data_IF_370090514921
#
_entry.id   IF_370090514921
#
_cell.length_a   1.000
_cell.length_b   1.000
_cell.length_c   1.000
_cell.angle_alpha   90.00
_cell.angle_beta   90.00
_cell.angle_gamma   90.00
#
_symmetry.space_group_name_H-M   'P 1'
#
loop_
_entity.id
_entity.type
_entity.pdbx_description
1 polymer ?
#
# COMPACT_ATOMS: atom_id res chain seq x y z
N UNK A 1 -22.78 6.15 -1.05
CA UNK A 1 -21.69 5.10 -0.63
C UNK A 1 -20.83 6.21 0.06
N UNK A 2 -20.46 5.54 1.44
CA UNK A 2 -18.91 6.94 2.05
C UNK A 2 -18.03 7.16 1.68
N UNK A 3 -18.13 8.40 0.93
CA UNK A 3 -16.76 8.74 -0.07
C UNK A 3 -15.51 8.91 0.86
N UNK A 4 -15.06 7.75 1.34
CA UNK A 4 -14.01 7.53 2.25
C UNK A 4 -12.65 6.99 1.52
N UNK A 5 -11.83 7.02 1.08
CA UNK A 5 -10.58 6.25 0.22
C UNK A 5 -10.26 4.87 0.48
N UNK A 6 -10.75 3.71 0.39
CA UNK A 6 -10.02 2.39 0.42
C UNK A 6 -8.59 2.61 0.78
N UNK A 7 -8.08 2.55 2.06
CA UNK A 7 -6.79 2.04 2.72
C UNK A 7 -6.62 0.75 2.13
N UNK A 8 -5.05 0.74 2.20
CA UNK A 8 -4.40 -0.64 1.80
C UNK A 8 -3.30 -0.66 2.79
N UNK A 9 -2.36 -1.65 3.39
CA UNK A 9 -1.66 -1.69 4.07
C UNK A 9 -0.76 -3.07 3.22
N UNK A 10 0.54 -2.81 2.44
CA UNK A 10 1.37 -4.16 1.62
C UNK A 10 2.12 -4.16 2.30
N UNK A 11 2.90 -5.82 3.01
CA UNK A 11 3.62 -6.20 4.09
C UNK A 11 4.50 -7.08 3.20
N UNK A 12 6.12 -6.92 2.85
CA UNK A 12 6.79 -7.65 2.17
C UNK A 12 7.97 -6.93 2.64
N UNK A 13 9.23 -7.89 2.41
CA UNK A 13 10.53 -7.42 3.10
C UNK A 13 11.02 -6.78 1.73
N UNK A 14 10.68 -7.19 0.57
CA UNK A 14 11.19 -6.98 -0.93
C UNK A 14 10.66 -4.92 -1.18
N UNK A 15 11.33 -4.35 -1.05
CA UNK A 15 11.14 -2.63 -1.30
C UNK A 15 10.82 -2.53 -2.97
N UNK A 16 11.70 -3.05 -3.94
CA UNK A 16 11.50 -3.55 -5.10
C UNK A 16 9.91 -3.51 -5.53
N UNK A 17 9.21 -4.56 -4.91
CA UNK A 17 7.95 -5.15 -4.64
C UNK A 17 6.58 -4.26 -4.53
N UNK A 18 6.89 -3.53 -3.27
CA UNK A 18 6.46 -2.94 -2.56
C UNK A 18 6.41 -0.92 -2.92
N UNK A 19 7.60 -0.73 -3.85
CA UNK A 19 7.26 0.41 -5.05
C UNK A 19 6.34 0.42 -5.76
N UNK A 20 6.37 -1.08 -6.41
CA UNK A 20 5.73 -1.88 -7.90
C UNK A 20 4.28 -1.76 -7.39
N UNK A 21 4.24 -2.55 -6.33
CA UNK A 21 2.41 -2.37 -5.98
C UNK A 21 2.05 -1.20 -5.25
N UNK A 22 2.64 -0.29 -4.89
CA UNK A 22 1.89 1.39 -4.27
C UNK A 22 1.64 2.02 -5.55
N UNK A 23 2.45 1.87 -6.74
CA UNK A 23 2.30 2.86 -7.87
C UNK A 23 0.83 2.05 -8.45
N UNK A 24 0.65 1.06 -8.93
CA UNK A 24 -0.53 0.32 -9.28
C UNK A 24 -1.32 0.50 -8.67
N UNK A 25 -1.66 0.49 -7.33
CA UNK A 25 -2.90 0.47 -6.48
C UNK A 25 -3.12 2.09 -6.06
N UNK A 26 -2.58 3.26 -5.73
CA UNK A 26 -2.46 4.50 -6.15
C UNK A 26 -3.05 4.82 -7.36
N UNK A 27 -2.41 4.26 -8.62
CA UNK A 27 -3.30 4.81 -9.94
C UNK A 27 -4.88 4.16 -9.67
N UNK A 28 -5.06 2.91 -9.26
CA UNK A 28 -6.47 2.62 -9.46
C UNK A 28 -6.96 3.30 -8.17
N UNK A 29 -6.80 4.30 -7.20
CA UNK A 29 -7.75 5.23 -6.39
C UNK A 29 -7.49 5.15 -5.25
N UNK A 30 -6.17 3.97 -4.52
CA UNK A 30 -6.31 3.32 -3.18
C UNK A 30 -5.05 4.18 -2.56
N UNK A 31 -5.70 4.41 -1.16
CA UNK A 31 -4.80 4.83 -0.81
C UNK A 31 -3.74 4.05 0.30
N UNK A 32 -2.34 3.88 -0.11
CA UNK A 32 -1.69 2.79 0.04
C UNK A 32 -0.32 2.93 1.06
N UNK A 33 -0.41 2.05 2.17
CA UNK A 33 0.65 1.88 2.86
C UNK A 33 1.92 0.90 3.00
N UNK A 34 2.85 1.10 3.09
CA UNK A 34 3.94 -0.12 3.28
C UNK A 34 4.24 -0.25 4.42
N UNK A 35 5.09 -1.69 4.61
CA UNK A 35 5.88 -1.71 6.06
C UNK A 35 6.77 -3.19 5.21
N UNK A 36 7.99 -2.73 5.47
CA UNK A 36 8.84 -3.55 5.18
C UNK A 36 9.30 -4.74 6.57
N UNK A 37 8.84 -4.44 7.31
CA UNK A 37 8.47 -5.39 8.70
C UNK A 37 7.32 -5.25 9.37
N UNK A 38 7.17 -6.37 10.62
CA UNK A 38 6.31 -6.03 11.50
C UNK A 38 5.97 -5.16 12.66
N UNK A 39 7.72 -4.39 12.73
CA UNK A 39 7.09 -3.08 13.30
C UNK A 39 7.00 -1.87 12.95
N UNK A 40 7.08 -1.60 11.43
CA UNK A 40 6.53 -0.84 11.07
C UNK A 40 4.98 -0.33 10.84
N UNK A 41 4.44 -1.75 10.77
CA UNK A 41 2.64 -1.57 10.77
C UNK A 41 1.46 -1.26 11.76
#
# INVERSE_FOLDING_TARGET
>A
MSDHPIRVLVADDNVDFLENIREILEEEGYTVFVATDGMEA
#
